data_IF_271232052770
#
_entry.id   IF_271232052770
#
_cell.length_a   1.000
_cell.length_b   1.000
_cell.length_c   1.000
_cell.angle_alpha   90.00
_cell.angle_beta   90.00
_cell.angle_gamma   90.00
#
_symmetry.space_group_name_H-M   'P 1'
#
loop_
_entity.id
_entity.type
_entity.pdbx_description
1 polymer ?
#
# COMPACT_ATOMS: atom_id res chain seq x y z
N UNK A 1 1.53 18.96 -8.23
CA UNK A 1 1.81 17.19 -7.76
C UNK A 1 0.69 16.42 -8.73
N UNK A 2 0.60 15.56 -9.56
CA UNK A 2 -1.25 14.71 -8.85
C UNK A 2 -0.95 13.77 -8.19
N UNK A 3 -2.37 13.70 -8.09
CA UNK A 3 -2.54 12.63 -7.41
C UNK A 3 -1.93 10.91 -7.67
N UNK A 4 -1.91 10.97 -8.57
CA UNK A 4 -1.42 9.15 -8.86
C UNK A 4 0.30 9.72 -8.46
N UNK A 5 1.12 10.77 -8.81
CA UNK A 5 2.27 10.79 -8.30
C UNK A 5 2.62 11.14 -6.84
N UNK A 6 1.32 11.87 -5.89
CA UNK A 6 1.28 12.07 -4.88
C UNK A 6 1.12 10.46 -4.46
N UNK A 7 0.25 9.67 -4.64
CA UNK A 7 0.13 8.39 -4.20
C UNK A 7 1.48 7.05 -4.43
N UNK A 8 2.10 7.38 -5.69
CA UNK A 8 3.27 6.90 -5.80
C UNK A 8 4.58 6.98 -4.93
N UNK A 9 4.45 8.11 -4.91
CA UNK A 9 5.39 8.57 -3.57
C UNK A 9 5.44 7.97 -2.39
N UNK A 10 4.02 8.24 -1.63
CA UNK A 10 3.44 7.32 -0.38
C UNK A 10 3.75 6.07 -0.54
N UNK A 11 3.50 5.52 -1.16
CA UNK A 11 3.63 3.98 -1.38
C UNK A 11 5.53 3.40 -1.57
N UNK A 12 6.12 4.61 -2.10
CA UNK A 12 7.58 4.28 -2.34
C UNK A 12 8.26 4.20 -0.88
N UNK A 13 7.98 5.68 0.01
CA UNK A 13 8.44 6.19 1.22
C UNK A 13 8.05 4.94 1.82
N UNK A 14 6.89 4.38 2.05
CA UNK A 14 6.34 4.02 2.74
C UNK A 14 6.88 2.04 2.85
N UNK A 15 7.03 1.31 1.86
CA UNK A 15 7.78 0.91 1.22
C UNK A 15 9.51 0.42 1.43
N UNK A 16 10.20 1.58 1.57
CA UNK A 16 11.35 1.89 1.15
C UNK A 16 11.59 1.67 3.05
N UNK A 17 10.66 2.23 3.93
CA UNK A 17 10.86 2.18 5.77
C UNK A 17 10.98 0.97 5.88
N UNK A 18 9.85 0.12 5.55
CA UNK A 18 10.08 -1.34 5.98
C UNK A 18 11.12 -2.65 5.69
N UNK A 19 11.89 -1.82 4.22
CA UNK A 19 13.05 -2.45 3.66
C UNK A 19 13.85 -1.88 4.57
N UNK A 20 14.16 -0.50 5.54
CA UNK A 20 15.79 -0.57 6.02
C UNK A 20 14.84 -0.87 7.28
N UNK A 21 14.48 -1.44 7.86
CA UNK A 21 14.11 -2.08 9.12
C UNK A 21 13.96 -3.60 8.91
N UNK A 22 14.27 -4.00 7.46
CA UNK A 22 14.77 -5.35 7.16
C UNK A 22 13.71 -6.22 7.16
N UNK A 23 12.49 -5.52 6.66
CA UNK A 23 10.91 -5.93 6.29
C UNK A 23 11.32 -6.09 4.79
N UNK A 24 10.13 -7.04 4.26
CA UNK A 24 9.81 -6.83 2.83
C UNK A 24 8.17 -6.90 2.37
N UNK A 25 8.00 -6.36 1.40
CA UNK A 25 6.77 -6.45 0.91
C UNK A 25 6.75 -7.39 0.44
N UNK A 26 5.16 -8.26 -0.14
CA UNK A 26 4.24 -9.44 -0.92
C UNK A 26 4.72 -8.55 -1.78
N UNK A 27 4.29 -9.92 -3.12
CA UNK A 27 3.80 -9.76 -4.44
C UNK A 27 2.58 -8.76 -4.34
N UNK A 28 1.64 -9.75 -3.75
CA UNK A 28 0.31 -9.54 -2.98
C UNK A 28 -0.06 -7.64 -2.93
N UNK A 29 0.94 -7.32 -1.93
CA UNK A 29 1.00 -6.03 -1.50
C UNK A 29 1.23 -5.48 -2.37
N UNK A 30 2.49 -5.60 -3.80
CA UNK A 30 2.51 -4.63 -4.92
C UNK A 30 1.58 -4.54 -5.70
N UNK A 31 0.93 -5.49 -6.05
CA UNK A 31 -0.23 -5.46 -6.87
C UNK A 31 -1.83 -4.33 -6.21
N UNK A 32 -1.84 -4.72 -4.83
CA UNK A 32 -2.68 -4.04 -4.85
C UNK A 32 -2.25 -2.23 -4.53
N UNK A 33 -1.10 -2.23 -3.71
CA UNK A 33 -0.51 -0.76 -4.18
C UNK A 33 -0.59 -0.32 -5.54
N UNK A 34 -0.73 -0.79 -6.39
CA UNK A 34 -0.15 -0.37 -7.91
C UNK A 34 -1.84 -0.16 -8.27
N UNK A 35 -2.55 -1.02 -7.79
CA UNK A 35 -4.44 -0.69 -8.06
C UNK A 35 -4.70 0.92 -7.29
N UNK A 36 -3.71 0.85 -5.87
CA UNK A 36 -4.08 2.19 -5.43
C UNK A 36 -3.60 3.59 -6.51
N UNK A 37 -2.28 3.37 -6.63
CA UNK A 37 -2.08 4.34 -7.44
C UNK A 37 -2.37 4.65 -8.53
N UNK A 38 -2.97 3.72 -9.29
CA UNK A 38 -3.76 4.02 -10.53
C UNK A 38 -4.86 4.52 -10.18
N UNK A 39 -5.35 4.42 -8.98
CA UNK A 39 -6.83 4.89 -8.88
C UNK A 39 -7.52 3.99 -8.85
N UNK A 40 -7.87 2.58 -9.23
CA UNK A 40 -8.69 1.44 -9.07
C UNK A 40 -9.15 1.56 -8.22
N UNK A 41 -8.39 1.78 -6.52
CA UNK A 41 -8.92 1.27 -5.28
C UNK A 41 -8.70 3.01 -4.87
N UNK A 42 -9.26 3.23 -3.72
CA UNK A 42 -8.72 4.16 -3.08
C UNK A 42 -8.08 3.69 -1.42
N UNK A 43 -7.89 4.45 -1.00
CA UNK A 43 -7.12 3.79 0.76
C UNK A 43 -7.91 3.10 1.21
N UNK A 44 -8.91 2.94 1.52
CA UNK A 44 -9.89 2.63 2.22
C UNK A 44 -9.77 0.80 1.75
N UNK A 45 -10.39 0.80 0.10
CA UNK A 45 -10.15 -0.61 -0.92
C UNK A 45 -8.58 -0.80 -0.41
N UNK A 46 -7.70 -0.47 -0.42
CA UNK A 46 -5.91 -0.76 -0.19
C UNK A 46 -6.40 -1.29 1.38
N UNK A 47 -6.84 -1.23 2.60
CA UNK A 47 -6.62 -1.26 3.78
C UNK A 47 -7.78 -2.53 3.52
N UNK A 48 -8.83 -2.66 3.21
CA UNK A 48 -9.96 -3.61 3.49
C UNK A 48 -9.17 -4.80 2.64
N UNK A 49 -8.47 -4.75 1.47
CA UNK A 49 -7.44 -5.36 0.96
C UNK A 49 -6.47 -6.52 2.02
N UNK A 50 -6.05 -5.74 3.02
CA UNK A 50 -4.65 -5.80 3.77
C UNK A 50 -5.43 -6.70 4.55
N UNK A 51 -6.19 -6.21 5.35
CA UNK A 51 -7.11 -6.25 6.43
C UNK A 51 -7.55 -8.04 6.29
N UNK A 52 -8.21 -7.63 5.22
CA UNK A 52 -8.44 -9.43 4.61
C UNK A 52 -7.40 -10.50 4.35
N UNK A 53 -6.94 -10.29 3.91
CA UNK A 53 -5.33 -11.18 3.78
C UNK A 53 -4.77 -11.56 4.60
N UNK A 54 -4.28 -10.24 5.54
CA UNK A 54 -3.34 -10.92 6.53
C UNK A 54 -3.87 -10.75 8.14
N UNK A 55 -5.64 -11.02 8.08
CA UNK A 55 -6.23 -10.93 9.34
C UNK A 55 -5.62 -9.88 9.82
N UNK A 56 -5.37 -8.66 9.43
CA UNK A 56 -4.39 -7.34 10.15
C UNK A 56 -5.85 -6.52 10.70
N UNK A 57 -6.35 -6.55 12.45
CA UNK A 57 -7.17 -6.08 12.53
C UNK A 57 -6.89 -4.90 13.10
N UNK A 58 -6.58 -4.15 11.94
CA UNK A 58 -5.95 -2.42 11.77
C UNK A 58 -7.17 -1.27 12.14
N UNK A 59 -7.23 -1.03 13.62
CA UNK A 59 -8.31 0.16 13.93
C UNK A 59 -7.57 1.23 13.29
N UNK A 60 -7.51 1.97 12.06
CA UNK A 60 -7.46 2.97 11.83
C UNK A 60 -8.68 4.14 12.02
#
# INVERSE_FOLDING_TARGET
MDERTRRALALRDGMHSAELEGGRVTDAFRRDAQDYVDGSIDLQGLLDRLNQRYAMHSSL
#
